data_IF_255369180331
#
_entry.id   IF_255369180331
#
_cell.length_a   1.000
_cell.length_b   1.000
_cell.length_c   1.000
_cell.angle_alpha   90.00
_cell.angle_beta   90.00
_cell.angle_gamma   90.00
#
_symmetry.space_group_name_H-M   'P 1'
#
loop_
_entity.id
_entity.type
_entity.pdbx_description
1 polymer ?
#
# COMPACT_ATOMS: atom_id res chain seq x y z
N UNK A 1 19.46 -43.48 -62.92
CA UNK A 1 18.63 -43.23 -61.80
C UNK A 1 19.16 -42.05 -60.61
N UNK A 2 18.53 -40.69 -60.74
CA UNK A 2 19.33 -39.96 -59.71
C UNK A 2 18.15 -39.05 -59.26
N UNK A 3 17.88 -39.73 -57.14
CA UNK A 3 17.33 -39.11 -56.81
C UNK A 3 17.72 -37.88 -55.81
N UNK A 4 16.77 -36.69 -56.76
CA UNK A 4 17.42 -35.53 -55.77
C UNK A 4 16.40 -35.52 -54.99
N UNK A 5 16.37 -35.12 -53.56
CA UNK A 5 15.76 -34.83 -52.57
C UNK A 5 15.70 -33.16 -52.01
N UNK A 6 14.69 -32.52 -52.44
CA UNK A 6 14.03 -31.39 -52.03
C UNK A 6 14.07 -31.19 -50.21
N UNK A 7 14.62 -30.16 -50.38
CA UNK A 7 14.31 -29.81 -48.73
C UNK A 7 13.91 -28.33 -48.62
N UNK A 8 13.07 -28.60 -48.03
CA UNK A 8 12.25 -27.48 -47.96
C UNK A 8 12.36 -25.99 -46.55
N UNK A 9 12.51 -24.74 -46.98
CA UNK A 9 12.67 -24.12 -45.55
C UNK A 9 11.47 -24.12 -44.78
N UNK A 10 11.53 -24.59 -43.60
CA UNK A 10 10.96 -24.28 -42.41
C UNK A 10 10.62 -22.94 -42.07
N UNK A 11 10.25 -22.26 -42.67
CA UNK A 11 9.52 -20.61 -41.99
C UNK A 11 9.28 -20.73 -40.60
N UNK A 12 10.23 -20.31 -39.44
CA UNK A 12 10.17 -20.32 -38.32
C UNK A 12 9.35 -18.88 -37.70
N UNK A 13 7.74 -18.67 -38.07
CA UNK A 13 7.07 -17.60 -37.38
C UNK A 13 6.79 -17.53 -36.24
N UNK A 14 8.08 -16.70 -35.65
CA UNK A 14 7.97 -15.82 -34.13
C UNK A 14 7.02 -14.85 -34.28
N UNK A 15 6.13 -15.40 -33.53
CA UNK A 15 4.85 -14.55 -32.84
C UNK A 15 5.38 -14.25 -31.62
N UNK A 16 5.52 -12.54 -32.29
CA UNK A 16 5.59 -11.33 -31.73
C UNK A 16 4.13 -10.99 -30.69
N UNK A 17 4.08 -11.80 -28.81
CA UNK A 17 3.22 -11.41 -28.37
C UNK A 17 3.35 -9.77 -27.59
N UNK A 18 2.91 -8.84 -28.47
CA UNK A 18 3.37 -7.59 -27.68
C UNK A 18 1.52 -7.60 -26.70
N UNK A 19 2.62 -7.82 -25.44
CA UNK A 19 2.00 -7.51 -24.25
C UNK A 19 1.38 -5.79 -24.45
N UNK A 20 0.16 -5.45 -24.24
CA UNK A 20 -0.42 -4.27 -24.35
C UNK A 20 -0.52 -4.01 -22.62
N UNK A 21 1.09 -3.75 -21.83
CA UNK A 21 0.88 -3.01 -20.97
C UNK A 21 -0.18 -1.84 -20.46
N UNK A 22 -1.50 -2.21 -20.09
CA UNK A 22 -2.07 -0.88 -20.02
C UNK A 22 -1.44 0.21 -19.02
N UNK A 23 -1.02 1.10 -19.44
CA UNK A 23 -0.75 2.21 -18.26
C UNK A 23 -1.62 1.95 -17.29
N UNK A 24 -1.08 1.95 -16.00
CA UNK A 24 -1.65 1.97 -14.88
C UNK A 24 -2.18 2.93 -14.62
N UNK A 25 -3.26 3.22 -14.11
CA UNK A 25 -4.05 4.29 -13.85
C UNK A 25 -2.98 4.95 -12.87
N UNK A 26 -3.23 6.08 -13.58
CA UNK A 26 -2.24 7.44 -12.24
C UNK A 26 -3.63 8.37 -11.62
N UNK A 27 -3.52 8.73 -10.58
CA UNK A 27 -4.20 9.38 -10.03
C UNK A 27 -3.14 10.17 -9.06
N UNK A 28 -4.22 11.41 -8.67
CA UNK A 28 -3.28 12.51 -8.14
C UNK A 28 -3.91 12.57 -6.33
N UNK A 29 -3.42 12.81 -5.48
CA UNK A 29 -3.58 13.61 -3.86
C UNK A 29 -5.18 13.94 -4.19
N UNK A 30 -5.58 14.54 -3.23
CA UNK A 30 -6.98 15.37 -3.00
C UNK A 30 -6.23 16.63 -3.23
N UNK A 31 -6.98 17.98 -3.16
CA UNK A 31 -6.55 19.21 -3.12
C UNK A 31 -5.80 19.25 -1.43
N UNK A 32 -5.97 18.89 -0.62
CA UNK A 32 -5.50 19.02 0.73
C UNK A 32 -4.21 18.09 0.96
N UNK A 33 -3.83 17.11 0.09
CA UNK A 33 -2.78 16.03 -0.41
C UNK A 33 -2.92 15.18 0.53
N UNK A 34 -3.97 14.73 0.61
CA UNK A 34 -4.37 13.33 1.48
C UNK A 34 -4.33 12.08 0.19
N UNK A 35 -3.76 10.99 0.50
CA UNK A 35 -3.87 9.81 -0.22
C UNK A 35 -5.19 9.39 -0.06
N UNK A 36 -6.20 8.82 -0.95
CA UNK A 36 -7.48 8.41 -1.41
C UNK A 36 -7.79 6.86 -1.97
N UNK A 37 -6.26 6.56 -2.47
CA UNK A 37 -7.00 5.42 -3.47
C UNK A 37 -5.06 4.39 -2.86
N UNK A 38 -5.38 3.42 -2.39
CA UNK A 38 -4.83 2.56 -1.77
C UNK A 38 -5.28 0.98 -2.02
N UNK A 39 -4.00 0.17 -1.74
CA UNK A 39 -4.29 -1.43 -2.15
C UNK A 39 -4.44 -2.15 -0.77
N UNK A 40 -5.58 -2.42 -0.09
CA UNK A 40 -5.50 -2.69 1.17
C UNK A 40 -5.72 -4.59 1.17
N UNK A 41 -5.27 -5.20 2.69
CA UNK A 41 -5.55 -6.58 2.72
C UNK A 41 -5.92 -6.17 4.55
N UNK A 42 -7.58 -7.29 4.84
CA UNK A 42 -7.81 -7.42 6.04
C UNK A 42 -8.90 -7.87 6.15
N UNK A 43 -9.45 -8.77 7.14
CA UNK A 43 -8.80 -8.55 8.62
C UNK A 43 -8.09 -9.92 8.49
N UNK A 44 -6.95 -9.60 9.30
CA UNK A 44 -5.52 -10.67 9.87
C UNK A 44 -6.36 -10.43 11.44
N UNK A 45 -6.57 -11.32 12.34
CA UNK A 45 -7.02 -11.54 13.58
C UNK A 45 -5.27 -12.11 14.24
N UNK A 46 -5.11 -11.15 15.56
CA UNK A 46 -4.18 -11.08 15.93
C UNK A 46 -4.29 -12.86 16.86
N UNK A 47 -3.28 -13.21 17.14
CA UNK A 47 -2.91 -14.09 18.64
C UNK A 47 -3.87 -14.37 19.51
N UNK A 48 -4.50 -15.30 19.61
CA UNK A 48 -4.88 -14.98 21.73
C UNK A 48 -3.95 -14.56 22.51
N UNK A 49 -4.51 -13.51 23.41
CA UNK A 49 -3.48 -13.07 24.07
C UNK A 49 -2.46 -11.96 23.76
N UNK A 50 -2.66 -11.88 22.33
CA UNK A 50 -1.34 -10.69 21.99
C UNK A 50 -2.14 -9.08 21.91
N UNK A 51 -1.61 -8.24 22.21
CA UNK A 51 -2.56 -7.10 22.55
C UNK A 51 -1.76 -5.84 21.25
N UNK A 52 -3.05 -5.24 20.77
CA UNK A 52 -2.38 -4.59 19.74
C UNK A 52 -1.02 -3.49 19.84
N UNK A 53 -0.60 -2.92 21.16
CA UNK A 53 0.87 -2.44 21.42
C UNK A 53 2.08 -3.24 21.94
N UNK A 54 1.40 -4.92 21.44
CA UNK A 54 2.66 -6.10 20.83
C UNK A 54 2.61 -6.22 19.59
N UNK A 55 1.45 -6.40 18.79
CA UNK A 55 1.22 -7.00 17.44
C UNK A 55 2.01 -6.18 16.80
N UNK A 56 1.52 -4.59 17.11
CA UNK A 56 2.15 -3.85 16.21
C UNK A 56 3.90 -3.65 15.37
N UNK A 57 4.58 -3.89 16.44
CA UNK A 57 5.68 -4.52 16.76
C UNK A 57 6.26 -5.75 15.77
N UNK A 58 5.58 -7.03 15.65
CA UNK A 58 5.73 -8.24 15.11
C UNK A 58 4.81 -8.37 13.64
N UNK A 59 5.93 -8.92 12.93
CA UNK A 59 5.47 -9.15 11.45
C UNK A 59 3.93 -9.90 11.93
N UNK A 60 3.03 -9.42 11.19
CA UNK A 60 2.22 -10.19 10.75
C UNK A 60 1.78 -10.97 9.05
N UNK A 61 2.60 -10.48 8.50
CA UNK A 61 2.89 -10.66 7.11
C UNK A 61 4.31 -10.95 6.96
N UNK A 62 4.98 -12.11 6.55
CA UNK A 62 6.64 -11.92 6.38
C UNK A 62 7.21 -11.38 5.23
N UNK A 63 7.79 -10.65 6.16
CA UNK A 63 8.78 -9.37 5.31
C UNK A 63 7.70 -8.16 4.75
N UNK A 64 6.46 -8.07 5.66
CA UNK A 64 6.05 -6.48 5.75
C UNK A 64 6.74 -5.35 5.46
N UNK A 65 7.50 -5.27 5.70
CA UNK A 65 8.71 -4.00 4.99
C UNK A 65 8.33 -3.79 3.89
N UNK A 66 8.34 -4.78 3.00
CA UNK A 66 8.85 -4.64 1.35
C UNK A 66 7.39 -5.28 0.94
N UNK A 67 6.52 -4.83 1.08
CA UNK A 67 5.22 -5.88 0.30
C UNK A 67 5.41 -4.95 -0.74
N UNK A 68 4.86 -5.24 -1.74
CA UNK A 68 4.51 -4.22 -3.31
C UNK A 68 2.99 -5.15 -3.42
N UNK A 69 2.27 -5.33 -3.32
CA UNK A 69 0.74 -5.83 -3.94
C UNK A 69 0.07 -5.09 -5.29
N UNK A 70 -0.84 -6.06 -5.77
CA UNK A 70 -1.54 -5.31 -6.70
C UNK A 70 -3.06 -5.97 -5.84
N UNK A 71 -4.22 -5.70 -6.64
CA UNK A 71 -5.60 -6.05 -6.20
C UNK A 71 -5.06 -7.21 -6.84
N UNK A 72 -6.23 -7.99 -6.29
CA UNK A 72 -6.27 -10.00 -6.63
C UNK A 72 -4.66 -10.55 -6.22
N UNK A 73 -3.88 -9.87 -5.57
CA UNK A 73 -3.00 -10.93 -5.05
C UNK A 73 -3.33 -11.34 -3.31
N UNK A 74 -2.81 -12.76 -3.28
CA UNK A 74 -3.59 -13.57 -2.76
C UNK A 74 -1.91 -13.78 -1.62
N UNK A 75 -2.21 -13.87 -0.41
CA UNK A 75 -1.95 -14.24 0.92
C UNK A 75 -2.39 -15.33 2.35
N UNK A 76 -1.83 -15.84 2.56
CA UNK A 76 -1.92 -16.77 3.91
C UNK A 76 -1.38 -16.59 4.78
N UNK A 77 -2.46 -16.19 6.33
CA UNK A 77 -2.00 -15.94 7.17
C UNK A 77 -3.26 -16.53 7.48
N UNK A 78 -2.28 -16.65 9.19
CA UNK A 78 -3.57 -17.45 9.67
C UNK A 78 -4.00 -18.72 9.41
N UNK A 79 -3.55 -19.17 8.71
CA UNK A 79 -4.46 -20.51 7.99
C UNK A 79 -5.51 -19.78 6.99
N UNK A 80 -5.95 -18.76 6.88
CA UNK A 80 -6.59 -18.18 6.04
C UNK A 80 -6.13 -17.65 4.67
N UNK A 81 -6.65 -17.61 3.35
CA UNK A 81 -6.34 -17.00 1.99
C UNK A 81 -6.49 -15.69 2.23
N UNK A 82 -6.05 -14.80 1.98
CA UNK A 82 -6.96 -13.59 1.77
C UNK A 82 -6.33 -12.78 0.65
N UNK A 83 -7.14 -11.82 -0.28
CA UNK A 83 -6.99 -11.08 -1.21
C UNK A 83 -7.41 -9.59 -1.04
N UNK A 84 -5.57 -8.68 -1.69
CA UNK A 84 -5.43 -7.75 -1.76
C UNK A 84 -6.69 -7.10 -2.70
N UNK A 85 -6.97 -5.62 -2.57
CA UNK A 85 -8.52 -4.91 -3.02
C UNK A 85 -8.02 -3.34 -3.04
N UNK A 86 -8.32 -2.89 -3.76
CA UNK A 86 -8.00 -1.26 -4.82
C UNK A 86 -9.39 -1.01 -3.75
N UNK A 87 -9.20 0.06 -3.04
CA UNK A 87 -10.10 1.02 -1.93
C UNK A 87 -9.95 2.51 -2.72
N UNK A 88 -10.50 2.92 -2.73
CA UNK A 88 -10.68 4.69 -2.88
C UNK A 88 -11.57 5.28 -2.05
N UNK A 89 -10.69 5.83 -0.67
CA UNK A 89 -11.50 6.59 0.36
C UNK A 89 -12.14 7.69 -0.01
N UNK A 90 -13.64 7.55 0.88
CA UNK A 90 -14.43 9.19 0.29
C UNK A 90 -14.12 9.79 1.29
N UNK A 91 -13.43 10.19 1.95
CA UNK A 91 -13.28 10.80 3.37
C UNK A 91 -11.58 11.16 3.51
N UNK A 92 -11.01 11.82 4.08
CA UNK A 92 -9.90 12.32 3.98
C UNK A 92 -8.92 11.09 4.96
N UNK A 93 -9.73 9.97 5.37
CA UNK A 93 -8.73 8.61 5.89
C UNK A 93 -9.77 7.86 4.93
N UNK A 94 -9.06 6.47 5.20
CA UNK A 94 -9.48 4.94 4.81
C UNK A 94 -10.09 4.37 6.16
N UNK A 95 -10.80 3.08 5.56
CA UNK A 95 -11.38 2.89 6.59
C UNK A 95 -11.63 1.45 6.50
N UNK A 96 -11.11 0.18 7.20
CA UNK A 96 -11.06 -0.91 6.82
C UNK A 96 -12.30 -1.59 7.35
N UNK A 97 -12.74 -1.05 8.53
CA UNK A 97 -14.39 -1.46 9.04
C UNK A 97 -15.36 -1.36 7.58
N UNK A 98 -15.27 -0.49 6.93
CA UNK A 98 -15.87 -0.25 5.72
C UNK A 98 -15.61 -1.37 4.62
N UNK A 99 -14.66 -1.48 4.77
CA UNK A 99 -13.77 -2.77 3.61
C UNK A 99 -14.25 -3.70 4.03
N UNK A 100 -14.34 -4.17 5.02
CA UNK A 100 -14.62 -5.97 5.66
C UNK A 100 -15.91 -6.12 5.82
N UNK A 101 -16.82 -4.68 5.60
CA UNK A 101 -18.04 -4.74 6.28
C UNK A 101 -18.56 -5.30 7.54
N UNK A 102 -17.72 -5.34 8.20
CA UNK A 102 -18.20 -5.75 9.73
C UNK A 102 -17.00 -5.44 10.93
N UNK A 103 -17.86 -5.29 12.02
CA UNK A 103 -17.22 -4.70 13.29
C UNK A 103 -16.21 -5.63 13.68
N UNK A 104 -14.96 -5.62 13.45
CA UNK A 104 -13.47 -6.29 13.86
C UNK A 104 -13.19 -5.92 15.13
N UNK A 105 -12.57 -6.81 16.19
CA UNK A 105 -11.48 -6.48 17.10
C UNK A 105 -10.62 -7.44 16.97
N UNK A 106 -9.24 -6.74 17.32
CA UNK A 106 -7.92 -7.49 17.57
C UNK A 106 -7.27 -8.05 16.30
N UNK A 107 -7.67 -6.95 15.42
CA UNK A 107 -7.75 -7.55 13.75
C UNK A 107 -6.60 -6.26 13.64
N UNK A 108 -5.36 -7.28 12.34
CA UNK A 108 -4.21 -6.34 12.32
C UNK A 108 -4.97 -6.18 10.24
N UNK A 109 -4.68 -4.91 9.70
CA UNK A 109 -4.55 -4.57 8.57
C UNK A 109 -3.60 -3.73 7.69
N UNK A 110 -3.26 -4.00 6.53
CA UNK A 110 -2.36 -3.10 5.70
C UNK A 110 -3.04 -2.48 4.74
N UNK A 111 -2.75 -1.51 4.62
CA UNK A 111 -3.18 -0.40 3.16
C UNK A 111 -1.30 -0.10 2.45
N UNK A 112 -1.23 0.20 1.57
CA UNK A 112 -0.55 0.35 0.67
C UNK A 112 -0.39 1.11 -0.36
N UNK A 113 -0.03 1.69 -0.56
CA UNK A 113 -0.08 2.93 -1.71
C UNK A 113 1.47 3.32 -2.82
N UNK A 114 1.09 3.68 -3.52
CA UNK A 114 2.29 3.88 -4.64
C UNK A 114 2.60 5.38 -5.30
N UNK A 115 3.67 5.93 -4.60
CA UNK A 115 3.84 7.28 -5.11
C UNK A 115 5.24 7.80 -5.99
N UNK A 116 4.82 7.81 -7.75
CA UNK A 116 5.63 8.19 -8.26
C UNK A 116 6.04 9.62 -8.25
N UNK A 117 7.02 9.79 -8.27
CA UNK A 117 7.67 11.00 -8.34
C UNK A 117 8.02 11.35 -9.36
N UNK A 118 8.36 12.47 -10.64
CA UNK A 118 9.26 12.52 -11.72
C UNK A 118 10.47 13.23 -11.33
N UNK A 119 11.04 13.91 -9.73
CA UNK A 119 12.27 14.19 -9.15
C UNK A 119 12.56 13.53 -8.12
N UNK A 120 13.56 13.77 -7.67
CA UNK A 120 14.01 13.42 -6.34
C UNK A 120 13.34 14.79 -5.55
N UNK A 121 12.40 14.62 -4.42
CA UNK A 121 12.09 15.99 -3.37
C UNK A 121 12.34 15.49 -2.02
N UNK A 122 13.39 16.19 -1.45
CA UNK A 122 14.04 16.15 -0.28
C UNK A 122 13.05 17.27 0.63
N UNK A 123 12.68 16.58 2.79
CA UNK A 123 11.54 17.77 3.14
C UNK A 123 10.91 17.36 2.72
N UNK A 124 9.96 16.40 2.37
CA UNK A 124 8.69 16.14 2.17
C UNK A 124 8.09 15.87 3.68
N UNK A 125 6.70 16.53 4.05
CA UNK A 125 6.14 15.85 4.98
C UNK A 125 5.12 15.34 4.64
N UNK A 126 5.35 13.83 5.30
CA UNK A 126 4.55 12.99 5.87
C UNK A 126 3.48 13.10 6.50
N UNK A 127 2.79 13.64 7.08
CA UNK A 127 1.64 13.69 8.02
C UNK A 127 0.58 12.21 8.13
N UNK A 128 0.68 11.92 9.24
CA UNK A 128 -0.42 10.31 9.28
C UNK A 128 -1.21 10.52 10.76
N UNK A 129 -1.92 9.29 10.63
CA UNK A 129 -3.06 9.49 11.71
C UNK A 129 -3.58 7.59 11.68
N UNK A 130 -3.39 7.17 12.63
CA UNK A 130 -4.34 5.47 12.88
C UNK A 130 -5.06 5.79 13.74
N UNK A 131 -6.16 5.23 14.25
CA UNK A 131 -7.15 4.49 14.76
C UNK A 131 -7.07 2.52 14.62
N UNK A 132 -6.45 2.02 15.82
CA UNK A 132 -5.79 2.50 16.49
C UNK A 132 -4.06 2.60 16.69
N UNK A 133 -3.50 1.73 17.01
CA UNK A 133 -1.92 1.71 16.52
C UNK A 133 -1.62 1.69 15.05
N UNK A 134 -0.76 2.14 14.17
CA UNK A 134 -0.29 2.52 13.29
C UNK A 134 1.64 2.43 13.13
N UNK A 135 1.58 2.32 12.46
CA UNK A 135 3.14 1.21 11.45
C UNK A 135 3.27 1.62 10.48
N UNK A 136 4.74 2.38 10.08
CA UNK A 136 4.38 2.94 8.00
C UNK A 136 6.02 2.54 7.72
N UNK A 137 6.15 1.63 6.69
CA UNK A 137 7.47 1.22 6.26
C UNK A 137 7.29 2.44 4.71
N UNK A 138 8.71 2.83 4.68
CA UNK A 138 8.97 3.80 3.69
C UNK A 138 9.71 3.20 2.59
N UNK A 139 9.68 2.85 1.62
CA UNK A 139 10.81 2.31 0.66
C UNK A 139 11.49 1.00 1.45
N UNK A 140 10.53 0.11 2.30
CA UNK A 140 11.20 -0.97 3.09
C UNK A 140 12.10 -0.77 4.51
N UNK A 141 12.20 1.21 4.40
CA UNK A 141 12.36 1.19 6.04
C UNK A 141 11.54 1.12 6.79
N UNK A 142 11.38 1.33 8.37
CA UNK A 142 10.44 1.79 9.39
C UNK A 142 10.70 3.14 9.44
N UNK A 143 9.95 3.64 9.08
CA UNK A 143 9.49 5.41 9.68
C UNK A 143 9.27 5.71 10.84
N UNK A 144 8.16 4.95 10.64
CA UNK A 144 7.28 5.50 11.86
C UNK A 144 5.90 4.31 12.87
N UNK A 145 6.50 4.64 13.94
CA UNK A 145 5.38 3.53 14.62
C UNK A 145 4.46 4.35 15.88
N UNK A 146 3.05 3.92 16.54
CA UNK A 146 2.53 4.61 17.66
C UNK A 146 2.21 3.04 17.92
N UNK A 147 2.44 2.97 19.27
CA UNK A 147 1.96 1.63 19.78
C UNK A 147 1.37 1.75 20.95
N UNK A 148 0.25 2.99 21.05
CA UNK A 148 -0.85 2.81 21.84
C UNK A 148 -2.21 3.12 21.05
N UNK A 149 -3.36 2.46 21.60
CA UNK A 149 -4.56 2.71 21.38
C UNK A 149 -5.85 3.97 21.30
N UNK A 150 -5.81 4.86 20.02
CA UNK A 150 -5.88 6.35 20.13
C UNK A 150 -7.11 6.10 19.12
N UNK A 151 -8.16 7.24 18.81
CA UNK A 151 -8.89 7.83 18.44
C UNK A 151 -8.50 8.17 17.22
N UNK A 152 -8.93 8.47 16.17
CA UNK A 152 -8.39 8.80 14.70
C UNK A 152 -7.82 10.40 14.83
N UNK A 153 -6.77 10.97 14.29
CA UNK A 153 -6.51 12.53 14.74
C UNK A 153 -6.17 12.95 13.28
N UNK A 154 -6.55 13.47 12.51
CA UNK A 154 -5.73 14.07 11.14
C UNK A 154 -4.37 14.55 11.57
N UNK A 155 -3.58 14.47 10.51
CA UNK A 155 -2.46 14.98 11.21
C UNK A 155 -1.39 14.98 12.63
N UNK A 156 -1.79 13.75 13.47
CA UNK A 156 -1.59 13.60 14.84
C UNK A 156 -0.10 13.98 14.75
N UNK A 157 0.69 13.12 13.73
CA UNK A 157 1.80 12.80 13.79
C UNK A 157 2.57 13.10 12.06
N UNK A 158 4.01 13.70 12.45
CA UNK A 158 4.29 14.32 11.00
C UNK A 158 5.88 14.27 11.15
N UNK A 159 6.45 13.42 9.78
CA UNK A 159 7.86 13.32 9.62
C UNK A 159 8.11 13.82 8.65
N UNK A 160 9.68 13.85 8.29
CA UNK A 160 10.16 13.98 7.07
C UNK A 160 10.35 12.74 5.94
N UNK A 161 10.13 12.98 5.23
CA UNK A 161 10.85 11.97 3.89
C UNK A 161 11.26 12.63 2.77
N UNK A 162 12.45 11.68 1.91
CA UNK A 162 12.78 12.23 0.76
C UNK A 162 11.97 10.92 -0.26
N UNK A 163 11.14 11.78 -1.05
CA UNK A 163 10.72 11.01 -2.33
C UNK A 163 11.39 10.76 -3.42
N UNK A 164 12.35 9.63 -3.91
CA UNK A 164 13.29 9.20 -4.62
C UNK A 164 12.10 9.51 -6.13
N UNK A 165 13.23 9.94 -7.07
CA UNK A 165 12.74 9.59 -8.67
C UNK A 165 12.41 8.37 -8.78
N UNK A 166 11.09 8.27 -9.49
CA UNK A 166 10.32 6.94 -9.75
C UNK A 166 9.76 6.91 -8.65
N UNK A 167 9.26 5.34 -8.55
CA UNK A 167 8.71 4.84 -7.30
C UNK A 167 8.85 4.99 -6.12
N UNK A 168 7.85 5.28 -5.05
CA UNK A 168 8.31 5.08 -3.81
C UNK A 168 7.05 4.50 -3.26
N UNK A 169 7.53 3.45 -2.43
CA UNK A 169 5.92 2.96 -1.43
C UNK A 169 6.07 3.03 -0.34
N UNK A 170 4.59 3.12 0.42
CA UNK A 170 4.44 3.31 1.56
C UNK A 170 3.42 1.82 2.09
N UNK A 171 3.89 1.34 2.86
CA UNK A 171 3.29 0.15 3.40
C UNK A 171 3.06 0.75 5.31
N UNK A 172 1.72 0.85 5.41
CA UNK A 172 0.66 1.29 6.43
C UNK A 172 -0.17 0.15 7.05
N UNK A 173 1.11 -0.26 7.92
CA UNK A 173 -0.07 -1.48 8.96
C UNK A 173 -0.88 -0.70 10.15
N UNK A 174 -2.14 -1.16 10.23
CA UNK A 174 -2.84 -0.55 11.26
C UNK A 174 -3.93 -1.68 12.30
N UNK A 175 -2.99 -1.67 13.62
CA UNK A 175 -3.95 -2.69 14.39
C UNK A 175 -5.22 -2.26 15.06
N UNK A 176 -6.79 -3.01 14.45
CA UNK A 176 -7.77 -2.51 15.63
C UNK A 176 -7.75 -3.19 16.61
N UNK A 177 -7.97 -2.85 17.88
CA UNK A 177 -8.35 -3.14 19.22
C UNK A 177 -9.91 -3.38 19.65
N UNK A 178 -10.33 -2.46 19.17
CA UNK A 178 -11.94 -2.13 19.14
C UNK A 178 -12.23 -0.81 18.18
N UNK A 179 -13.76 -0.86 17.66
CA UNK A 179 -14.45 -0.17 17.25
C UNK A 179 -14.35 0.82 16.01
N UNK A 180 -13.51 1.63 15.53
CA UNK A 180 -12.94 2.06 14.30
C UNK A 180 -11.76 1.74 14.21
N UNK A 181 -11.71 1.69 12.93
CA UNK A 181 -10.16 0.86 12.31
C UNK A 181 -10.01 1.80 11.04
N UNK A 182 -9.09 2.92 11.19
CA UNK A 182 -9.20 3.67 10.22
C UNK A 182 -7.37 4.27 10.18
N UNK A 183 -7.43 4.95 9.06
CA UNK A 183 -6.30 5.65 8.60
C UNK A 183 -6.12 6.81 8.13
N UNK A 184 -5.37 7.62 8.32
CA UNK A 184 -5.27 8.83 7.11
C UNK A 184 -3.41 8.71 6.88
N UNK A 185 -3.49 9.69 5.59
CA UNK A 185 -1.98 9.65 5.51
C UNK A 185 -2.25 10.96 4.24
N UNK A 186 -1.39 12.41 4.53
CA UNK A 186 -0.92 13.15 3.60
C UNK A 186 0.34 13.85 3.12
N UNK A 187 0.91 14.16 2.10
CA UNK A 187 1.87 14.65 1.87
C UNK A 187 2.06 15.90 1.94
N UNK A 188 2.80 16.65 1.82
CA UNK A 188 2.95 18.56 2.23
C UNK A 188 4.60 18.76 1.79
N UNK A 189 4.37 19.66 0.90
CA UNK A 189 5.92 20.44 1.17
C UNK A 189 6.38 20.90 1.87
N UNK A 190 8.04 21.26 2.32
CA UNK A 190 8.96 21.81 2.91
C UNK A 190 7.92 22.71 3.52
N UNK A 191 7.34 23.66 3.14
CA UNK A 191 6.61 24.63 3.34
C UNK A 191 4.99 24.42 4.73
N UNK A 192 4.53 23.74 3.88
CA UNK A 192 3.32 22.98 4.88
C UNK A 192 2.11 23.27 3.54
N UNK A 193 2.33 23.43 2.43
CA UNK A 193 1.69 23.08 1.45
C UNK A 193 1.65 21.47 1.26
N UNK A 194 -0.08 21.36 0.74
CA UNK A 194 -0.40 19.95 -0.65
C UNK A 194 0.73 19.42 -1.36
N UNK A 195 1.16 18.34 -1.33
CA UNK A 195 1.88 18.08 -2.23
C UNK A 195 1.42 17.47 -3.60
N UNK A 196 1.37 18.56 -4.80
CA UNK A 196 0.70 18.68 -5.79
C UNK A 196 1.21 17.97 -6.94
N UNK A 197 2.90 17.48 -7.17
CA UNK A 197 3.47 17.11 -7.99
C UNK A 197 4.24 15.76 -8.19
N UNK A 198 2.97 14.97 -7.68
CA UNK A 198 3.12 13.35 -7.55
C UNK A 198 2.25 12.94 -8.36
N UNK A 199 2.35 11.48 -8.47
CA UNK A 199 1.18 10.40 -8.92
C UNK A 199 1.03 8.98 -7.99
N UNK A 200 0.07 9.09 -7.73
CA UNK A 200 -0.60 7.96 -6.96
C UNK A 200 -0.77 6.35 -8.03
N UNK A 201 -0.34 5.71 -7.60
CA UNK A 201 -0.46 4.09 -8.18
C UNK A 201 -0.95 3.01 -7.17
N UNK A 202 -1.58 2.34 -7.73
CA UNK A 202 -2.13 0.75 -7.24
C UNK A 202 -1.39 -0.35 -7.37
N UNK A 203 -0.21 -0.28 -8.31
CA UNK A 203 0.64 -1.11 -8.68
C UNK A 203 1.84 -0.68 -8.59
N UNK A 204 3.06 -1.57 -8.32
CA UNK A 204 4.66 -1.32 -8.55
C UNK A 204 4.56 -1.04 -10.19
#
# INVERSE_FOLDING_TARGET
MKNRFSTAPLALLLCLVVSNARAADAFKPDPEGYIRRWVMLAPISLPEGETGSEAIFKEQIKGEAALQPRAGDKVKVGGKELTWQNITASTNYFDFTAMVKTLNEREAGYAVTYIESETEQSDVIMAVASNDEGRIYFNGVDIYVFGEPRTLMLDADKGKVTLKKGLNVVVFKIINEQGNWQGAMRLLDKGGAPLKHVKIKLSP
#
